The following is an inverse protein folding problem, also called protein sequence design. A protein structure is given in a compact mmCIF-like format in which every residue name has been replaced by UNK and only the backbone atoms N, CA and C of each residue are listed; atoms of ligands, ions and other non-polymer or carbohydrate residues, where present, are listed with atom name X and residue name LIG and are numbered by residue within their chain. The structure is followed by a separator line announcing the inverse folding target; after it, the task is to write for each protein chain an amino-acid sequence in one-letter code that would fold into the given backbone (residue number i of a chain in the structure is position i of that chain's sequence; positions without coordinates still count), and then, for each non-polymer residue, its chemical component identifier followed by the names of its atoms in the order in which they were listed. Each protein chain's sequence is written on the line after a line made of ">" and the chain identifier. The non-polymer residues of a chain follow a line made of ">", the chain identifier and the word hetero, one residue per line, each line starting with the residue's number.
data_IF_410147649986
#
_entry.id   IF_410147649986
#
_cell.length_a   1.000
_cell.length_b   1.000
_cell.length_c   1.000
_cell.angle_alpha   90.00
_cell.angle_beta   90.00
_cell.angle_gamma   90.00
#
_symmetry.space_group_name_H-M   'P 1'
#
loop_
_entity.id
_entity.type
_entity.pdbx_description
1 polymer ?
#
# COMPACT_ATOMS: atom_id res chain seq x y z
N UNK A 1 1.36 3.43 -25.52
CA UNK A 1 1.80 3.25 -27.24
C UNK A 1 0.34 4.00 -28.09
N UNK A 2 0.08 4.18 -29.12
CA UNK A 2 -0.85 4.67 -30.02
C UNK A 2 -1.28 3.27 -30.65
N UNK A 3 -2.38 3.11 -30.77
CA UNK A 3 -3.02 1.84 -31.19
C UNK A 3 -4.08 2.35 -32.35
N UNK A 4 -4.86 1.12 -32.49
CA UNK A 4 -5.93 1.16 -33.70
C UNK A 4 -6.90 0.21 -32.79
N UNK A 5 -8.31 0.69 -32.60
CA UNK A 5 -9.27 0.10 -32.43
C UNK A 5 -9.71 -0.96 -33.48
N UNK A 6 -10.29 -2.47 -33.55
CA UNK A 6 -11.00 -3.19 -34.47
C UNK A 6 -11.59 -1.63 -35.87
N UNK A 7 -12.76 -1.20 -35.07
CA UNK A 7 -13.11 0.07 -35.73
C UNK A 7 -12.41 0.97 -36.73
N UNK A 8 -10.70 1.11 -35.87
CA UNK A 8 -9.94 1.69 -36.73
C UNK A 8 -10.29 2.71 -36.36
N UNK A 9 -10.22 3.25 -35.17
CA UNK A 9 -10.53 4.55 -33.88
C UNK A 9 -9.12 4.52 -33.22
N UNK A 10 -8.38 5.82 -33.47
CA UNK A 10 -7.15 5.89 -32.36
C UNK A 10 -7.43 5.85 -30.89
N UNK A 11 -6.25 4.96 -30.54
CA UNK A 11 -6.73 4.44 -28.87
C UNK A 11 -5.39 4.38 -28.32
N UNK A 12 -5.33 4.77 -27.11
CA UNK A 12 -4.15 4.08 -26.15
C UNK A 12 -3.89 3.29 -25.46
N UNK A 13 -2.85 2.06 -25.38
CA UNK A 13 -2.48 0.64 -24.88
C UNK A 13 -1.46 0.90 -23.88
N UNK A 14 -1.89 1.02 -22.24
CA UNK A 14 -0.83 0.67 -21.70
C UNK A 14 -0.06 -0.35 -21.10
N UNK A 15 0.92 -0.46 -21.28
CA UNK A 15 1.58 -2.16 -20.86
C UNK A 15 1.86 -2.19 -19.25
N UNK A 16 1.32 -2.43 -18.17
CA UNK A 16 1.83 -3.23 -17.17
C UNK A 16 2.35 -4.15 -17.09
N UNK A 17 3.60 -4.03 -15.99
CA UNK A 17 4.30 -5.65 -15.46
C UNK A 17 3.86 -5.33 -13.83
N UNK A 18 3.83 -6.87 -13.61
CA UNK A 18 2.59 -6.20 -12.25
C UNK A 18 3.29 -7.54 -11.39
N UNK A 19 3.58 -7.32 -9.93
CA UNK A 19 3.91 -8.60 -9.02
C UNK A 19 2.68 -9.04 -8.89
N UNK A 20 2.94 -10.76 -8.58
CA UNK A 20 1.59 -11.72 -8.67
C UNK A 20 0.84 -11.40 -7.87
N UNK A 21 1.70 -10.83 -6.59
CA UNK A 21 0.48 -10.54 -5.45
C UNK A 21 -0.06 -9.53 -5.47
N UNK A 22 0.00 -8.73 -7.10
CA UNK A 22 -1.30 -7.75 -7.20
C UNK A 22 -2.10 -8.10 -8.27
N UNK A 23 -2.09 -9.58 -8.89
CA UNK A 23 -3.55 -10.21 -9.37
C UNK A 23 -4.82 -9.24 -9.15
N UNK A 24 -4.90 -9.79 -8.32
CA UNK A 24 -6.81 -9.01 -7.62
C UNK A 24 -7.15 -8.20 -7.87
N UNK A 25 -6.11 -6.76 -8.07
CA UNK A 25 -6.38 -5.72 -8.15
C UNK A 25 -6.63 -5.50 -9.18
N UNK A 26 -6.42 -6.59 -10.48
CA UNK A 26 -7.16 -6.81 -11.44
C UNK A 26 -8.31 -7.59 -11.70
N UNK A 27 -8.94 -7.97 -11.02
CA UNK A 27 -9.74 -9.54 -10.93
C UNK A 27 -11.08 -8.27 -11.42
N UNK A 28 -11.92 -9.34 -12.21
CA UNK A 28 -12.87 -8.64 -12.93
C UNK A 28 -12.82 -7.48 -13.39
N UNK A 29 -12.03 -7.45 -14.61
CA UNK A 29 -11.69 -6.40 -15.25
C UNK A 29 -11.50 -4.93 -14.51
N UNK A 30 -11.21 -5.01 -12.98
CA UNK A 30 -10.85 -3.68 -12.44
C UNK A 30 -9.84 -3.28 -12.82
N UNK A 31 -9.45 -1.62 -12.69
CA UNK A 31 -8.38 -1.11 -12.98
C UNK A 31 -8.00 -0.29 -11.82
N UNK A 32 -6.83 -0.42 -11.06
CA UNK A 32 -6.34 0.24 -10.15
C UNK A 32 -6.42 1.75 -10.31
N UNK A 33 -7.09 2.34 -9.21
CA UNK A 33 -7.19 4.07 -9.50
C UNK A 33 -6.04 4.55 -10.07
N UNK A 34 -4.91 4.65 -9.71
CA UNK A 34 -3.81 5.06 -9.56
C UNK A 34 -2.96 5.08 -11.59
N UNK A 35 -3.56 3.57 -12.05
CA UNK A 35 -3.25 3.55 -12.97
C UNK A 35 -4.59 3.91 -14.34
N UNK A 36 -5.83 4.09 -13.42
CA UNK A 36 -7.17 4.64 -13.73
C UNK A 36 -6.70 6.11 -14.60
N UNK A 37 -6.39 6.53 -13.68
CA UNK A 37 -6.05 8.56 -13.76
C UNK A 37 -5.11 8.39 -14.23
N UNK A 38 -3.81 7.71 -14.45
CA UNK A 38 -2.76 7.72 -15.53
C UNK A 38 -3.29 7.97 -17.47
N UNK A 39 -4.02 6.87 -17.18
CA UNK A 39 -4.95 6.27 -18.80
C UNK A 39 -5.42 7.24 -18.66
N UNK A 40 -6.75 7.75 -18.34
CA UNK A 40 -7.36 9.13 -18.51
C UNK A 40 -6.50 10.18 -18.54
N UNK A 41 -5.61 11.31 -17.94
CA UNK A 41 -4.78 12.32 -18.49
C UNK A 41 -4.33 11.48 -19.34
N UNK A 42 -3.99 10.62 -20.11
CA UNK A 42 -3.28 10.35 -21.59
C UNK A 42 -4.20 10.80 -22.59
N UNK A 43 -5.39 10.15 -22.18
CA UNK A 43 -6.74 10.08 -23.20
C UNK A 43 -6.93 11.86 -23.09
N UNK A 44 -7.00 12.21 -22.17
CA UNK A 44 -7.00 13.98 -22.29
C UNK A 44 -6.00 14.63 -22.87
N UNK A 45 -4.99 14.35 -22.49
CA UNK A 45 -3.22 15.09 -23.83
C UNK A 45 -4.13 14.67 -24.60
N UNK A 46 -4.17 13.10 -25.65
CA UNK A 46 -3.75 13.05 -26.71
C UNK A 46 -4.93 13.30 -27.59
N UNK A 47 -6.25 13.39 -26.52
CA UNK A 47 -7.29 13.43 -27.75
C UNK A 47 -8.05 12.91 -28.43
N UNK A 48 -7.83 11.21 -27.47
CA UNK A 48 -8.33 9.78 -27.91
C UNK A 48 -9.52 9.28 -27.25
N UNK A 49 -10.65 8.81 -27.42
CA UNK A 49 -11.50 8.54 -27.05
C UNK A 49 -11.37 6.61 -26.32
N UNK A 50 -10.57 6.22 -26.46
CA UNK A 50 -10.72 4.69 -25.68
C UNK A 50 -9.29 4.63 -25.14
N UNK A 51 -9.10 3.92 -24.04
CA UNK A 51 -7.81 3.58 -23.53
C UNK A 51 -7.65 2.13 -23.05
N UNK A 52 -6.73 1.44 -23.50
CA UNK A 52 -6.47 -0.05 -22.33
C UNK A 52 -5.41 -0.08 -22.16
N UNK A 53 -4.87 -1.36 -21.38
CA UNK A 53 -4.13 -1.82 -20.23
C UNK A 53 -4.20 -3.15 -21.42
N UNK A 54 -2.68 -3.75 -20.79
CA UNK A 54 -2.36 -4.94 -20.78
C UNK A 54 -1.35 -4.82 -19.72
N UNK A 55 -1.88 -5.84 -18.87
CA UNK A 55 -1.54 -6.35 -17.47
C UNK A 55 -0.54 -7.57 -17.78
N UNK A 56 0.81 -7.31 -17.11
CA UNK A 56 1.35 -8.85 -17.05
C UNK A 56 1.43 -9.25 -15.74
N UNK A 57 0.97 -10.60 -14.94
CA UNK A 57 1.80 -11.00 -13.64
C UNK A 57 3.09 -11.53 -13.80
N UNK A 58 3.67 -10.87 -12.91
CA UNK A 58 4.86 -11.90 -12.70
C UNK A 58 5.83 -12.00 -14.11
N UNK A 59 5.73 -11.35 -14.33
CA UNK A 59 7.00 -11.08 -16.03
C UNK A 59 6.77 -12.99 -16.89
N UNK A 60 5.59 -13.37 -16.35
CA UNK A 60 5.63 -14.81 -16.76
C UNK A 60 4.36 -15.23 -17.58
N UNK A 61 5.01 -15.09 -18.83
CA UNK A 61 3.65 -15.24 -20.45
C UNK A 61 2.90 -16.20 -20.05
N UNK A 62 2.95 -17.29 -19.15
CA UNK A 62 2.01 -18.16 -19.41
C UNK A 62 1.49 -17.60 -17.96
N UNK A 63 0.99 -16.58 -17.32
CA UNK A 63 -0.03 -16.14 -16.66
C UNK A 63 -1.17 -15.47 -17.41
N UNK A 64 -2.04 -15.65 -17.02
CA UNK A 64 -3.45 -14.76 -17.35
C UNK A 64 -2.75 -12.87 -17.49
N UNK A 65 -3.31 -12.47 -18.71
CA UNK A 65 -3.48 -11.26 -19.59
C UNK A 65 -4.96 -10.43 -18.74
N UNK A 66 -4.49 -9.58 -18.02
CA UNK A 66 -5.87 -8.43 -18.05
C UNK A 66 -5.68 -7.55 -19.19
N UNK A 67 -7.12 -7.71 -19.85
CA UNK A 67 -7.05 -6.45 -20.99
C UNK A 67 -8.17 -5.31 -20.16
N UNK A 68 -7.96 -4.82 -19.33
CA UNK A 68 -9.70 -3.87 -19.08
C UNK A 68 -8.92 -2.31 -20.20
N UNK A 69 -10.56 -2.35 -20.55
CA UNK A 69 -10.17 -0.90 -21.52
C UNK A 69 -11.23 0.37 -20.86
N UNK A 70 -11.24 1.53 -20.50
CA UNK A 70 -12.20 2.84 -20.28
C UNK A 70 -12.44 3.37 -21.98
N UNK A 71 -13.47 4.09 -21.39
CA UNK A 71 -13.69 5.24 -22.38
C UNK A 71 -13.34 6.40 -21.71
N UNK A 72 -13.58 7.46 -22.77
CA UNK A 72 -13.13 8.95 -22.10
C UNK A 72 -13.97 9.55 -21.28
N UNK A 73 -14.07 10.16 -20.46
CA UNK A 73 -14.88 10.78 -19.21
C UNK A 73 -14.39 12.43 -19.29
N UNK A 74 -15.02 12.84 -20.25
CA UNK A 74 -14.15 14.40 -20.18
C UNK A 74 -14.26 15.28 -17.91
N UNK A 75 -15.51 14.52 -17.88
CA UNK A 75 -15.47 15.38 -15.55
C UNK A 75 -14.65 14.69 -15.48
N UNK A 76 -13.84 13.95 -15.40
CA UNK A 76 -13.05 12.79 -14.36
C UNK A 76 -12.05 13.48 -15.10
N UNK A 77 -11.91 13.86 -16.48
CA UNK A 77 -10.32 15.03 -17.03
C UNK A 77 -10.21 16.16 -16.85
N UNK A 78 -11.42 16.38 -16.69
CA UNK A 78 -11.35 17.84 -16.34
C UNK A 78 -11.00 18.15 -14.76
N UNK A 79 -11.45 17.25 -14.02
CA UNK A 79 -10.97 17.16 -12.69
C UNK A 79 -9.06 16.67 -12.46
N UNK A 80 -8.77 16.25 -13.15
CA UNK A 80 -7.06 15.85 -13.27
C UNK A 80 -6.89 17.08 -13.85
N UNK A 81 -7.04 17.80 -14.69
CA UNK A 81 -6.04 18.83 -15.13
C UNK A 81 -6.35 19.87 -14.04
N UNK A 82 -8.08 20.10 -13.24
CA UNK A 82 -7.81 21.39 -11.89
C UNK A 82 -6.44 20.69 -11.26
N UNK A 83 -6.70 19.68 -11.15
CA UNK A 83 -5.80 19.48 -9.84
C UNK A 83 -4.21 19.68 -10.11
N UNK A 84 -4.22 19.32 -11.57
CA UNK A 84 -2.49 19.56 -12.02
C UNK A 84 -2.30 20.94 -11.83
N UNK A 85 -3.29 21.77 -12.25
CA UNK A 85 -2.90 23.66 -12.91
C UNK A 85 -3.16 24.08 -11.54
N UNK A 86 -3.92 23.45 -10.10
CA UNK A 86 -3.44 24.10 -8.76
C UNK A 86 -2.26 23.72 -8.16
N UNK A 87 -1.47 22.29 -8.75
CA UNK A 87 -0.32 21.74 -8.49
C UNK A 87 0.71 22.86 -9.21
N UNK A 88 0.70 23.03 -10.68
CA UNK A 88 1.89 23.28 -11.15
C UNK A 88 1.84 25.24 -10.49
N UNK A 89 0.32 25.91 -10.34
CA UNK A 89 0.20 27.14 -9.45
C UNK A 89 1.01 27.19 -8.02
N UNK A 90 1.01 26.17 -7.50
CA UNK A 90 1.55 26.36 -6.12
C UNK A 90 2.80 26.10 -6.12
N UNK A 91 3.71 25.33 -7.33
CA UNK A 91 4.81 25.66 -7.67
C UNK A 91 5.49 27.03 -8.17
N UNK A 92 4.77 27.21 -8.75
CA UNK A 92 5.44 28.64 -9.08
C UNK A 92 5.08 30.10 -8.55
N UNK A 93 4.39 29.86 -7.92
CA UNK A 93 4.48 30.81 -6.37
C UNK A 93 4.46 30.68 -5.10
N UNK A 94 5.55 29.25 -4.94
CA UNK A 94 6.21 28.63 -3.81
C UNK A 94 5.18 28.60 -2.31
N UNK A 95 4.02 28.30 -3.05
CA UNK A 95 2.99 27.70 -1.69
C UNK A 95 2.51 26.27 -1.72
N UNK A 96 3.64 25.71 -0.96
CA UNK A 96 3.47 23.91 -1.01
C UNK A 96 2.33 23.61 -0.07
N UNK A 97 1.39 22.55 -1.25
CA UNK A 97 0.27 22.11 -0.06
C UNK A 97 0.07 22.03 1.61
N UNK A 98 -0.67 21.95 1.99
CA UNK A 98 -0.64 22.04 3.65
C UNK A 98 -0.20 20.09 3.95
N UNK A 99 0.70 20.04 4.86
CA UNK A 99 1.32 18.47 4.67
C UNK A 99 0.08 17.86 5.72
N UNK A 100 -1.13 18.39 6.59
CA UNK A 100 -2.22 18.02 6.79
C UNK A 100 -2.97 17.05 5.68
N UNK A 101 -3.23 17.48 4.28
CA UNK A 101 -3.53 16.76 3.29
C UNK A 101 -2.91 15.78 2.86
N UNK A 102 -2.13 15.17 3.06
CA UNK A 102 -0.59 14.39 2.29
C UNK A 102 -0.94 13.00 3.61
N UNK A 103 -0.66 11.56 3.15
CA UNK A 103 -0.75 10.51 4.03
C UNK A 103 0.34 11.20 5.11
N UNK A 104 0.00 10.66 6.09
CA UNK A 104 0.94 11.12 7.39
C UNK A 104 2.45 10.56 7.04
N UNK A 105 2.57 9.30 6.52
CA UNK A 105 3.99 9.03 6.64
C UNK A 105 4.72 9.48 5.22
N UNK A 106 3.70 9.85 4.57
CA UNK A 106 4.65 10.68 3.06
C UNK A 106 4.77 12.25 3.53
N UNK A 107 4.33 12.76 4.45
CA UNK A 107 4.12 14.23 5.18
C UNK A 107 5.43 13.77 5.90
N UNK A 108 5.86 12.96 6.80
CA UNK A 108 6.66 12.60 7.56
C UNK A 108 8.44 12.79 6.26
N UNK A 109 8.25 11.64 5.58
CA UNK A 109 9.51 11.26 4.64
C UNK A 109 9.48 12.94 4.16
N UNK A 110 8.98 13.51 3.80
CA UNK A 110 8.76 15.08 3.24
C UNK A 110 9.23 16.03 3.77
N UNK A 111 9.44 15.94 5.26
CA UNK A 111 9.91 16.64 6.39
C UNK A 111 10.87 16.47 6.68
N UNK A 112 11.48 15.15 6.75
CA UNK A 112 12.72 14.80 7.01
C UNK A 112 14.05 14.98 5.70
N UNK A 113 12.99 15.03 4.37
CA UNK A 113 13.97 15.55 3.53
C UNK A 113 14.38 17.74 3.45
N UNK A 114 13.25 17.60 3.90
CA UNK A 114 13.12 19.10 3.79
C UNK A 114 14.01 19.88 5.07
N UNK A 115 13.88 19.72 5.84
CA UNK A 115 14.76 19.42 7.37
C UNK A 115 16.44 18.89 7.53
N UNK A 116 16.17 18.10 6.69
CA UNK A 116 17.42 16.70 7.44
C UNK A 116 16.86 15.84 8.50
N UNK A 117 18.31 15.55 8.93
CA UNK A 117 18.03 14.54 10.12
C UNK A 117 18.01 15.53 11.63
N UNK A 118 17.65 15.03 12.51
CA UNK A 118 17.41 16.05 13.85
C UNK A 118 19.10 16.02 14.72
N UNK A 119 19.31 17.24 14.70
CA UNK A 119 20.49 17.20 15.62
C UNK A 119 20.19 17.49 16.78
N UNK A 120 21.16 17.03 17.73
CA UNK A 120 21.01 16.93 19.00
C UNK A 120 22.13 18.53 19.61
N UNK A 121 22.48 19.01 18.62
CA UNK A 121 23.29 20.15 19.05
C UNK A 121 22.63 21.27 18.78
N UNK A 122 21.03 21.52 17.88
CA UNK A 122 19.98 21.89 18.21
C UNK A 122 19.47 22.67 19.57
N UNK A 123 19.12 23.99 19.61
CA UNK A 123 18.54 24.41 21.11
C UNK A 123 17.16 23.64 20.78
N UNK A 124 16.73 23.14 21.79
CA UNK A 124 15.17 22.68 22.49
C UNK A 124 14.39 23.98 21.90
N UNK A 125 13.31 23.83 20.90
CA UNK A 125 12.45 25.04 21.24
C UNK A 125 10.97 24.94 21.95
N UNK A 126 10.49 25.87 21.71
CA UNK A 126 9.17 25.36 22.81
C UNK A 126 7.97 25.56 21.33
N UNK A 127 6.83 24.61 21.88
CA UNK A 127 5.78 24.18 21.13
C UNK A 127 4.68 24.88 21.41
N UNK A 128 3.65 25.84 20.41
CA UNK A 128 2.81 26.13 20.57
C UNK A 128 1.56 25.57 21.46
N UNK A 129 0.90 26.07 22.43
CA UNK A 129 -0.49 25.64 23.00
C UNK A 129 -1.31 24.67 22.41
N UNK A 130 -1.67 25.30 21.27
CA UNK A 130 -2.34 24.83 20.16
C UNK A 130 -2.24 23.35 20.23
N UNK A 131 -0.90 22.72 20.04
CA UNK A 131 -0.44 21.65 20.03
C UNK A 131 -0.86 20.51 20.92
N UNK A 132 -0.85 20.90 22.86
CA UNK A 132 -1.20 20.34 23.14
C UNK A 132 -1.99 19.10 23.82
N UNK A 133 -3.14 18.97 22.57
CA UNK A 133 -3.93 17.95 22.86
C UNK A 133 -3.21 16.99 21.79
N UNK A 134 -3.08 17.22 21.08
CA UNK A 134 -2.31 16.12 19.95
C UNK A 134 -1.01 15.34 21.05
N UNK A 135 -0.31 16.31 21.39
CA UNK A 135 1.05 15.81 22.69
C UNK A 135 0.44 14.54 23.27
N UNK A 136 -0.41 15.46 24.34
CA UNK A 136 -1.37 14.25 24.80
C UNK A 136 -1.93 13.09 24.45
N UNK A 137 -2.45 13.39 23.06
CA UNK A 137 -2.96 12.07 22.48
C UNK A 137 -2.13 11.06 22.01
N UNK A 138 -1.15 11.66 21.67
CA UNK A 138 0.35 11.04 21.21
C UNK A 138 0.74 9.81 21.95
N UNK A 139 0.91 10.89 23.55
CA UNK A 139 1.41 10.09 24.96
C UNK A 139 0.65 9.29 25.12
N UNK A 140 -0.92 9.33 25.45
CA UNK A 140 -1.55 7.83 25.32
C UNK A 140 -1.86 7.10 24.65
N UNK A 141 -1.48 7.21 23.39
CA UNK A 141 -1.63 5.98 22.53
C UNK A 141 -0.11 5.26 22.65
N UNK A 142 0.64 5.91 22.73
CA UNK A 142 2.38 4.98 23.06
C UNK A 142 2.58 4.07 24.12
N UNK A 143 1.51 4.44 25.57
CA UNK A 143 1.44 4.06 26.58
C UNK A 143 0.14 3.06 26.46
N UNK A 144 -0.55 3.07 25.56
CA UNK A 144 -1.78 1.69 25.18
C UNK A 144 -0.84 0.60 24.40
N UNK A 145 0.16 1.17 23.47
CA UNK A 145 1.22 0.55 22.42
C UNK A 145 1.56 -0.48 23.50
N UNK A 146 2.38 -0.09 24.80
CA UNK A 146 2.97 -0.18 25.14
C UNK A 146 2.66 -1.06 26.05
N UNK A 147 1.89 -1.09 26.41
CA UNK A 147 0.60 -2.39 27.16
C UNK A 147 0.65 -3.13 26.43
N UNK A 148 -0.07 -2.94 25.58
CA UNK A 148 -0.37 -4.60 24.57
C UNK A 148 1.17 -4.88 24.04
N UNK A 149 1.89 -4.78 23.80
CA UNK A 149 3.18 -5.25 23.72
C UNK A 149 3.75 -6.01 24.54
N UNK A 150 2.74 -5.65 25.94
CA UNK A 150 3.44 -6.50 27.26
C UNK A 150 2.75 -7.42 27.54
N UNK A 151 1.52 -7.40 27.38
CA UNK A 151 0.64 -8.57 26.95
C UNK A 151 0.57 -9.38 26.15
N UNK A 152 0.76 -9.15 24.70
CA UNK A 152 1.60 -9.93 23.66
C UNK A 152 2.96 -10.82 24.17
N UNK A 153 4.13 -10.06 24.83
CA UNK A 153 5.00 -10.37 25.07
C UNK A 153 4.77 -12.13 26.18
N UNK A 154 3.76 -11.78 27.03
CA UNK A 154 3.14 -12.77 28.21
C UNK A 154 2.73 -13.92 27.06
N UNK A 155 1.99 -13.51 25.92
CA UNK A 155 1.38 -14.69 25.44
C UNK A 155 2.39 -15.50 24.78
N UNK A 156 3.01 -14.83 24.00
CA UNK A 156 4.40 -15.45 23.44
C UNK A 156 4.88 -16.62 24.01
N UNK A 157 5.45 -16.09 25.44
CA UNK A 157 5.63 -17.39 26.29
C UNK A 157 5.35 -18.23 26.69
N UNK A 158 4.03 -17.82 26.97
CA UNK A 158 2.95 -19.30 27.05
C UNK A 158 3.26 -20.01 25.74
N UNK A 159 2.60 -19.12 24.35
CA UNK A 159 3.33 -20.54 23.33
C UNK A 159 4.25 -21.11 23.62
N UNK A 160 5.57 -20.47 23.78
CA UNK A 160 6.96 -21.30 23.89
C UNK A 160 6.95 -22.30 24.85
N UNK A 161 6.55 -22.01 26.16
CA UNK A 161 6.07 -23.57 27.47
C UNK A 161 5.22 -24.25 26.79
N UNK A 162 4.55 -24.26 26.08
CA UNK A 162 3.11 -25.04 25.65
C UNK A 162 3.73 -25.57 24.37
N UNK A 163 4.56 -25.32 23.62
CA UNK A 163 5.46 -25.41 22.46
C UNK A 163 6.28 -26.33 22.48
N UNK A 164 7.10 -26.19 23.83
CA UNK A 164 8.05 -27.25 24.41
C UNK A 164 7.24 -28.76 24.36
N UNK A 165 6.23 -29.02 25.59
CA UNK A 165 5.58 -29.83 25.51
C UNK A 165 5.11 -30.80 24.75
N UNK A 166 4.73 -30.04 23.25
CA UNK A 166 4.46 -30.69 22.29
C UNK A 166 5.66 -31.30 21.45
N UNK A 167 6.69 -30.55 21.32
CA UNK A 167 7.32 -30.91 20.73
C UNK A 167 8.48 -32.05 21.33
N UNK A 168 8.60 -32.62 22.63
CA UNK A 168 8.76 -33.42 23.53
C UNK A 168 8.18 -34.85 22.99
N UNK A 169 7.01 -34.48 23.09
CA UNK A 169 6.14 -35.97 21.97
C UNK A 169 5.65 -35.77 20.91
N UNK A 170 6.20 -35.06 20.04
CA UNK A 170 6.66 -35.11 18.70
C UNK A 170 8.10 -35.61 18.49
N UNK A 171 8.79 -35.85 19.31
CA UNK A 171 10.57 -35.59 19.01
C UNK A 171 10.50 -35.52 17.29
N UNK A 172 10.83 -36.25 16.70
CA UNK A 172 11.63 -36.04 15.17
C UNK A 172 10.56 -36.54 14.58
N UNK A 173 8.84 -36.19 14.59
CA UNK A 173 7.96 -35.81 13.22
C UNK A 173 7.92 -34.89 13.51
N UNK A 174 7.68 -34.38 11.83
CA UNK A 174 7.03 -33.15 11.63
C UNK A 174 5.93 -33.06 11.46
N UNK A 175 5.24 -33.69 11.19
CA UNK A 175 3.48 -33.76 11.49
C UNK A 175 2.98 -34.90 12.37
N UNK A 176 1.71 -33.76 13.22
CA UNK A 176 0.68 -34.35 14.11
C UNK A 176 -0.26 -34.11 13.89
N UNK A 177 -0.97 -35.09 14.43
CA UNK A 177 -2.69 -34.74 15.35
C UNK A 177 -3.33 -35.00 16.12
N UNK A 178 -3.95 -33.84 16.87
CA UNK A 178 -4.73 -34.28 18.24
C UNK A 178 -6.42 -34.29 17.59
N UNK A 179 -6.63 -35.03 18.01
CA UNK A 179 -8.27 -35.68 17.68
C UNK A 179 -9.32 -35.32 19.18
N UNK A 180 -10.00 -34.10 19.23
CA UNK A 180 -10.98 -34.02 20.26
C UNK A 180 -12.27 -34.29 19.98
N UNK A 181 -12.93 -34.60 20.88
CA UNK A 181 -14.57 -34.71 20.84
C UNK A 181 -15.22 -33.89 20.34
N UNK A 182 -14.62 -33.00 19.62
CA UNK A 182 -15.56 -31.74 18.66
C UNK A 182 -14.55 -31.02 17.87
N UNK A 183 -12.95 -31.00 17.66
CA UNK A 183 -12.21 -30.74 16.84
C UNK A 183 -11.03 -31.37 16.42
N UNK A 184 -10.49 -31.48 15.39
CA UNK A 184 -9.15 -32.22 14.94
C UNK A 184 -8.31 -31.09 14.77
N UNK A 185 -7.09 -30.97 15.42
CA UNK A 185 -5.97 -29.89 14.99
C UNK A 185 -4.72 -30.53 14.30
N UNK A 186 -4.57 -29.96 13.43
CA UNK A 186 -3.07 -30.41 12.69
C UNK A 186 -1.91 -29.69 12.97
N UNK A 187 -1.01 -30.68 13.65
CA UNK A 187 0.40 -29.89 14.38
C UNK A 187 1.93 -30.06 12.74
N UNK A 188 1.88 -28.61 12.34
CA UNK A 188 3.23 -29.05 11.82
C UNK A 188 4.58 -28.40 12.07
N UNK A 189 5.45 -29.39 12.75
CA UNK A 189 6.67 -28.56 13.23
C UNK A 189 7.80 -28.70 12.09
N UNK A 190 7.81 -27.69 11.62
CA UNK A 190 9.30 -27.74 10.67
C UNK A 190 10.31 -27.17 11.87
N UNK A 191 11.14 -27.63 11.90
CA UNK A 191 12.67 -27.28 12.18
C UNK A 191 13.43 -26.47 11.49
N UNK A 192 13.25 -25.30 11.24
CA UNK A 192 14.46 -24.53 10.32
C UNK A 192 15.59 -25.00 11.07
N UNK A 193 16.42 -25.94 10.13
CA UNK A 193 18.00 -26.22 10.04
C UNK A 193 18.69 -24.76 9.76
N UNK A 194 19.11 -24.14 10.61
CA UNK A 194 20.12 -22.91 10.82
C UNK A 194 21.42 -23.14 9.69
#
# INVERSE_FOLDING_TARGET
>A
RFIRTEDNEPGILECKSCTYHKADDWADDAIPIYYELQLRFYLGVADVNIGAFSALWGNNPDNDLAIPSIERDQAKEDLIFERLDEWIWSLEHDKPPTMSTVKPKLALESLARIYGASSPTLPTIELPRKLEKQVKRIALMQDQIADRRAEIKTYEKEIEAHTVRIAELMKAHEHGFLETTTDKYLIDFATKTS
#
